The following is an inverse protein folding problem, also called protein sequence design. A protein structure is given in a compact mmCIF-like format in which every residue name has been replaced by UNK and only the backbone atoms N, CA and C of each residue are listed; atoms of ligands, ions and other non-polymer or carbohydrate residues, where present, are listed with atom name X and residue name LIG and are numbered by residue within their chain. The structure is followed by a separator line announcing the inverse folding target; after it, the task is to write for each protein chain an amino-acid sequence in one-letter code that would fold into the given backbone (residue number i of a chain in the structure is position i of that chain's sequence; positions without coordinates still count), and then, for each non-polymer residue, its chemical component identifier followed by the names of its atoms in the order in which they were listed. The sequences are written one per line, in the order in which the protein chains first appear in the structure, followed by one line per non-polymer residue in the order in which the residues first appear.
data_IF_712051883725
#
_entry.id   IF_712051883725
#
_cell.length_a   1.000
_cell.length_b   1.000
_cell.length_c   1.000
_cell.angle_alpha   90.00
_cell.angle_beta   90.00
_cell.angle_gamma   90.00
#
_symmetry.space_group_name_H-M   'P 1'
#
loop_
_entity.id
_entity.type
_entity.pdbx_description
1 polymer ?
#
# COMPACT_ATOMS: atom_id res chain seq x y z
N UNK A 1 -11.12 11.04 4.54
CA UNK A 1 -10.54 12.43 3.64
C UNK A 1 -9.76 11.54 2.61
N UNK A 2 -9.49 11.96 1.29
CA UNK A 2 -8.87 10.73 0.28
C UNK A 2 -7.43 10.61 0.91
N UNK A 3 -6.62 9.13 0.87
CA UNK A 3 -5.51 8.81 1.41
C UNK A 3 -4.54 9.90 0.18
N UNK A 4 -3.29 10.09 0.53
CA UNK A 4 -1.98 10.50 -0.14
C UNK A 4 -1.36 9.41 -1.21
N UNK A 5 -1.08 9.48 -2.12
CA UNK A 5 -0.92 9.22 -3.46
C UNK A 5 0.10 8.22 -3.25
N UNK A 6 0.85 7.74 -2.06
CA UNK A 6 2.00 7.23 -1.49
C UNK A 6 1.98 6.86 -0.25
N UNK A 7 1.86 5.53 -0.04
CA UNK A 7 1.05 4.86 1.74
C UNK A 7 2.71 3.92 1.89
N UNK A 8 2.53 4.03 3.34
CA UNK A 8 3.37 2.83 3.66
C UNK A 8 2.58 2.25 4.93
N UNK A 9 1.77 0.79 4.73
CA UNK A 9 1.28 0.57 5.62
C UNK A 9 1.83 -0.20 6.87
N UNK A 10 1.78 -0.29 8.03
CA UNK A 10 2.21 -0.68 9.15
C UNK A 10 1.49 -1.75 9.67
N UNK A 11 2.55 -3.23 9.63
CA UNK A 11 1.73 -4.47 10.16
C UNK A 11 2.08 -4.90 11.38
N UNK A 12 1.79 -5.83 12.43
CA UNK A 12 0.42 -6.42 12.05
C UNK A 12 -0.94 -5.03 11.94
N UNK A 13 -1.78 -5.63 11.34
CA UNK A 13 -2.78 -4.70 11.31
C UNK A 13 -4.31 -5.38 12.27
N UNK A 14 -4.82 -4.62 12.86
CA UNK A 14 -5.65 -4.94 14.05
C UNK A 14 -6.66 -5.94 14.04
N UNK A 15 -7.08 -5.49 12.46
CA UNK A 15 -8.18 -5.96 11.77
C UNK A 15 -7.87 -6.59 10.03
N UNK A 16 -7.98 -7.70 9.83
CA UNK A 16 -7.91 -8.18 8.35
C UNK A 16 -8.98 -7.80 7.35
N UNK A 17 -10.07 -7.70 8.40
CA UNK A 17 -11.00 -7.80 7.47
C UNK A 17 -11.33 -6.31 7.08
N UNK A 18 -10.41 -5.39 7.57
CA UNK A 18 -10.47 -3.66 6.83
C UNK A 18 -9.29 -3.98 5.80
N UNK A 19 -8.90 -4.55 5.24
CA UNK A 19 -7.95 -4.67 4.08
C UNK A 19 -9.04 -4.61 2.94
N UNK A 20 -9.75 -5.26 2.43
CA UNK A 20 -10.98 -4.98 1.34
C UNK A 20 -11.45 -3.46 1.28
N UNK A 21 -12.22 -2.94 2.28
CA UNK A 21 -12.20 -1.61 2.24
C UNK A 21 -11.27 -0.20 1.82
N UNK A 22 -10.08 -1.23 2.44
CA UNK A 22 -8.60 -0.20 2.49
C UNK A 22 -8.33 0.03 1.16
N UNK A 23 -8.41 -1.16 -0.01
CA UNK A 23 -8.10 -1.28 -0.78
C UNK A 23 -8.64 -0.86 -2.04
N UNK A 24 -9.77 -1.04 -2.01
CA UNK A 24 -10.93 -0.11 -2.57
C UNK A 24 -10.95 1.16 -2.67
N UNK A 25 -10.52 1.80 -1.70
CA UNK A 25 -10.40 3.48 -0.97
C UNK A 25 -9.12 3.68 -1.61
N UNK A 26 -8.28 2.74 -1.50
CA UNK A 26 -7.39 3.20 -2.30
C UNK A 26 -6.54 3.67 -3.94
N UNK A 27 -7.58 2.45 -4.20
CA UNK A 27 -8.43 2.55 -5.61
C UNK A 27 -9.08 3.75 -6.27
N UNK A 28 -10.02 4.16 -5.81
CA UNK A 28 -10.53 5.33 -5.79
C UNK A 28 -10.35 6.63 -5.65
N UNK A 29 -9.33 6.83 -4.47
CA UNK A 29 -8.31 7.93 -4.35
C UNK A 29 -7.37 8.10 -5.05
N UNK A 30 -6.75 6.81 -5.95
CA UNK A 30 -5.47 6.95 -7.22
C UNK A 30 -4.21 6.85 -6.74
N UNK A 31 -4.31 5.87 -5.57
CA UNK A 31 -3.10 5.53 -4.83
C UNK A 31 -1.93 4.63 -5.88
N UNK A 32 -0.92 5.15 -5.80
CA UNK A 32 0.33 4.56 -6.85
C UNK A 32 1.01 3.69 -6.17
N UNK A 33 1.12 3.58 -4.94
CA UNK A 33 2.24 2.89 -3.70
C UNK A 33 1.57 2.64 -2.85
N UNK A 34 1.22 1.14 -2.34
CA UNK A 34 1.57 0.70 -0.71
C UNK A 34 2.72 -0.02 -0.59
N UNK A 35 3.12 0.03 0.46
CA UNK A 35 4.41 -0.44 0.93
C UNK A 35 3.94 -1.02 2.23
N UNK A 36 4.48 -2.02 2.53
CA UNK A 36 4.31 -3.07 3.23
C UNK A 36 4.85 -3.14 4.70
N UNK A 37 5.04 -3.10 5.64
CA UNK A 37 6.18 -2.92 6.35
C UNK A 37 5.81 -3.30 7.98
N UNK A 38 6.39 -4.25 8.10
CA UNK A 38 7.05 -4.78 9.37
C UNK A 38 6.52 -6.90 9.55
N UNK A 39 6.27 -7.09 10.88
CA UNK A 39 6.64 -8.88 10.58
C UNK A 39 4.81 -9.08 10.07
N UNK A 40 5.24 -9.96 8.99
CA UNK A 40 4.03 -10.81 8.05
C UNK A 40 3.80 -9.63 6.74
N UNK A 41 4.26 -8.73 6.78
CA UNK A 41 4.03 -7.84 5.67
C UNK A 41 3.94 -8.32 4.18
N UNK A 42 4.65 -9.87 4.24
CA UNK A 42 4.32 -10.32 2.89
C UNK A 42 3.93 -10.76 2.09
N UNK A 43 3.05 -11.73 3.90
CA UNK A 43 1.59 -12.22 3.48
C UNK A 43 0.75 -11.08 3.47
N UNK A 44 0.36 -10.34 4.06
CA UNK A 44 -0.52 -8.99 3.60
C UNK A 44 -0.48 -8.31 2.66
N UNK A 45 0.66 -8.09 1.91
CA UNK A 45 0.79 -7.45 0.22
C UNK A 45 0.27 -8.37 -0.61
N UNK A 46 0.27 -10.53 -0.29
CA UNK A 46 -0.10 -10.84 -1.12
C UNK A 46 -1.76 -10.86 -1.21
N UNK A 47 -2.26 -10.74 0.14
CA UNK A 47 -3.75 -10.44 0.65
C UNK A 47 -4.65 -9.10 -0.15
N UNK A 48 -3.56 -7.76 -0.55
CA UNK A 48 -3.76 -6.90 -1.06
C UNK A 48 -4.12 -6.68 -2.75
N UNK A 49 -2.74 -7.84 -3.26
CA UNK A 49 -2.67 -7.87 -4.40
C UNK A 49 -3.63 -8.97 -4.85
N UNK A 50 -4.45 -9.49 -4.35
CA UNK A 50 -5.97 -10.71 -4.26
C UNK A 50 -6.43 -9.60 -4.59
N UNK A 51 -6.98 -8.77 -4.00
CA UNK A 51 -8.54 -7.54 -3.72
C UNK A 51 -7.72 -6.52 -4.61
N UNK A 52 -6.49 -6.16 -5.16
CA UNK A 52 -6.61 -5.53 -6.49
C UNK A 52 -6.83 -5.80 -7.46
N UNK A 53 -6.55 -6.87 -7.92
CA UNK A 53 -6.94 -7.90 -8.90
C UNK A 53 -8.42 -8.21 -9.34
N UNK A 54 -8.86 -8.74 -8.05
CA UNK A 54 -10.46 -8.77 -8.01
C UNK A 54 -10.24 -10.06 -8.98
N UNK A 55 -11.45 -10.14 -9.92
CA UNK A 55 -12.34 -10.63 -10.48
C UNK A 55 -11.06 -10.68 -12.47
N UNK A 56 -10.44 -10.43 -12.40
CA UNK A 56 -9.34 -9.74 -13.57
C UNK A 56 -10.31 -9.34 -14.68
N UNK A 57 -11.24 -9.35 -14.86
CA UNK A 57 -12.08 -8.43 -15.66
C UNK A 57 -11.90 -6.83 -15.98
N UNK A 58 -11.06 -6.15 -14.96
CA UNK A 58 -11.39 -4.28 -14.67
C UNK A 58 -9.57 -3.89 -15.04
N UNK A 59 -9.22 -4.62 -16.02
CA UNK A 59 -7.71 -3.89 -16.00
C UNK A 59 -7.14 -2.26 -15.56
N UNK A 60 -8.00 -1.39 -15.19
CA UNK A 60 -8.17 -0.09 -14.66
C UNK A 60 -7.70 -0.32 -13.05
N UNK A 61 -7.99 -1.42 -12.74
CA UNK A 61 -7.03 -1.60 -11.23
C UNK A 61 -6.08 -1.91 -11.33
N UNK A 62 -5.28 -0.80 -11.00
CA UNK A 62 -3.79 -0.62 -10.21
C UNK A 62 -3.23 -0.30 -9.00
N UNK A 63 -2.41 -0.91 -8.45
CA UNK A 63 -2.03 -0.36 -7.30
C UNK A 63 -0.04 -0.92 -7.51
N UNK A 64 0.89 -0.09 -7.60
CA UNK A 64 1.39 -0.87 -6.82
C UNK A 64 2.16 -1.37 -5.36
N UNK A 65 2.50 -2.59 -4.99
CA UNK A 65 2.73 -2.72 -4.04
C UNK A 65 3.88 -3.63 -3.77
N UNK A 66 4.73 -3.41 -2.50
CA UNK A 66 6.33 -3.54 -2.20
C UNK A 66 5.70 -4.44 -0.73
N UNK A 67 6.59 -5.43 -0.34
CA UNK A 67 6.43 -5.88 1.24
C UNK A 67 8.13 -5.69 1.49
N UNK A 68 8.25 -5.55 2.96
CA UNK A 68 9.71 -5.08 3.92
C UNK A 68 9.89 -5.67 4.89
N UNK A 69 10.01 -6.98 4.81
CA UNK A 69 10.34 -8.24 6.19
C UNK A 69 11.68 -7.44 7.02
N UNK A 70 12.45 -7.24 5.98
CA UNK A 70 13.78 -7.78 6.88
C UNK A 70 14.72 -5.72 6.96
N UNK A 71 13.68 -4.90 5.92
CA UNK A 71 14.37 -3.58 5.70
C UNK A 71 14.21 -2.64 7.11
N UNK A 72 15.25 -1.64 7.27
CA UNK A 72 14.76 -0.37 8.26
C UNK A 72 13.83 0.07 7.75
N UNK A 73 12.91 0.46 8.36
CA UNK A 73 12.01 1.59 7.86
C UNK A 73 12.42 3.20 7.15
N UNK A 74 13.70 3.88 7.83
CA UNK A 74 13.91 4.78 6.51
C UNK A 74 13.99 4.76 5.36
N UNK A 75 14.47 3.23 5.36
CA UNK A 75 15.02 2.99 3.92
C UNK A 75 13.81 3.03 3.00
N UNK A 76 12.25 2.12 3.49
CA UNK A 76 11.52 1.62 2.77
C UNK A 76 10.45 3.34 2.72
N UNK A 77 11.08 4.72 3.81
CA UNK A 77 10.41 5.47 3.64
C UNK A 77 11.07 6.37 3.01
N UNK A 78 12.50 6.64 2.56
CA UNK A 78 13.48 7.07 1.35
C UNK A 78 13.27 6.11 -0.12
N UNK A 79 12.52 4.92 0.11
CA UNK A 79 12.21 4.04 -1.15
C UNK A 79 10.36 5.31 -1.49
N UNK A 80 9.81 4.73 -0.36
CA UNK A 80 8.10 5.43 -0.88
C UNK A 80 8.38 7.13 -1.12
N UNK A 81 9.46 7.93 -0.98
CA UNK A 81 9.53 9.30 -0.72
C UNK A 81 10.11 9.67 -2.51
N UNK A 82 10.67 8.79 -3.21
CA UNK A 82 11.65 8.12 -4.40
C UNK A 82 10.67 8.09 -5.32
N UNK A 83 9.38 7.20 -5.25
CA UNK A 83 8.52 7.07 -5.62
C UNK A 83 7.99 8.04 -6.38
N UNK A 84 7.79 7.90 -7.48
CA UNK A 84 7.45 8.95 -8.84
C UNK A 84 8.08 10.70 -8.02
N UNK A 85 9.19 10.48 -7.88
CA UNK A 85 9.99 11.23 -7.11
C UNK A 85 9.61 13.35 -7.84
N UNK A 86 9.77 12.93 -9.18
CA UNK A 86 9.48 14.78 -9.96
C UNK A 86 7.56 14.89 -9.47
N UNK A 87 7.08 13.94 -8.81
CA UNK A 87 5.45 14.69 -8.82
C UNK A 87 5.70 15.69 -7.43
N UNK A 88 6.69 14.78 -6.41
CA UNK A 88 6.78 15.44 -5.13
C UNK A 88 5.13 15.62 -4.17
N UNK A 89 4.49 14.43 -4.51
CA UNK A 89 3.63 14.09 -3.57
C UNK A 89 3.85 13.64 -2.53
N UNK A 90 3.03 13.73 -1.12
CA UNK A 90 3.67 13.80 0.30
C UNK A 90 3.30 11.64 0.40
N UNK A 91 4.22 11.27 1.23
CA UNK A 91 3.77 9.88 1.79
C UNK A 91 3.03 10.44 3.36
N UNK A 92 2.01 9.24 3.60
CA UNK A 92 1.18 8.71 4.60
C UNK A 92 2.10 7.26 4.93
N UNK A 93 1.35 7.68 6.04
CA UNK A 93 1.97 6.36 7.03
C UNK A 93 0.39 5.75 7.53
N UNK A 94 0.06 4.39 7.54
CA UNK A 94 -1.59 3.69 7.59
C UNK A 94 -1.05 2.53 8.67
N UNK A 95 -2.14 3.12 9.38
CA UNK A 95 -2.54 1.71 10.38
C UNK A 95 -3.92 1.51 10.34
N UNK A 96 -4.09 -0.03 9.87
CA UNK A 96 -5.31 -0.65 10.06
C UNK A 96 -5.43 -1.48 11.14
#
# INVERSE_FOLDING_TARGET
MPFARKLILHVPVSDETLLDGFVEQCLNDGVSLVAVVGPGCARVEDIIDEIVVGDGSDETRFICTTSHPDEPFEDVLNMARTWEFERGDPVEEVRL
#
